data_IF_941479706187
#
_entry.id   IF_941479706187
#
_cell.length_a   1.000
_cell.length_b   1.000
_cell.length_c   1.000
_cell.angle_alpha   90.00
_cell.angle_beta   90.00
_cell.angle_gamma   90.00
#
_symmetry.space_group_name_H-M   'P 1'
#
loop_
_entity.id
_entity.type
_entity.pdbx_description
1 polymer ?
#
# COMPACT_ATOMS: atom_id res chain seq x y z
N UNK A 1 12.29 -3.55 20.44
CA UNK A 1 13.50 -4.06 21.68
C UNK A 1 14.32 -5.24 21.70
N UNK A 2 13.66 -5.88 21.46
CA UNK A 2 14.40 -7.40 20.72
C UNK A 2 16.13 -7.25 19.93
N UNK A 3 16.04 -5.96 18.82
CA UNK A 3 17.31 -5.56 18.34
C UNK A 3 18.11 -5.23 18.91
N UNK A 4 17.40 -4.14 20.21
CA UNK A 4 18.96 -3.47 20.83
C UNK A 4 19.72 -4.60 21.51
N UNK A 5 18.59 -5.23 22.85
CA UNK A 5 19.11 -6.71 23.24
C UNK A 5 20.02 -7.49 22.74
N UNK A 6 19.91 -7.78 21.16
CA UNK A 6 20.98 -8.20 20.53
C UNK A 6 22.23 -7.65 20.26
N UNK A 7 21.97 -6.31 19.95
CA UNK A 7 23.37 -5.12 19.75
C UNK A 7 24.20 -5.37 20.52
N UNK A 8 23.42 -5.17 22.35
CA UNK A 8 24.20 -5.06 23.59
C UNK A 8 24.72 -6.49 23.77
N UNK A 9 24.05 -7.82 23.19
CA UNK A 9 24.76 -8.82 23.83
C UNK A 9 23.94 -8.99 24.87
N UNK A 10 22.72 -8.52 25.46
CA UNK A 10 21.92 -8.93 26.96
C UNK A 10 21.62 -10.38 27.31
N UNK A 11 21.57 -11.43 26.41
CA UNK A 11 21.82 -12.15 26.54
C UNK A 11 20.34 -12.99 26.24
N UNK A 12 20.64 -14.38 26.01
CA UNK A 12 19.17 -15.35 25.46
C UNK A 12 18.11 -15.51 26.20
N UNK A 13 17.91 -15.05 26.90
CA UNK A 13 16.59 -15.15 28.36
C UNK A 13 15.81 -13.93 27.75
N UNK A 14 16.74 -12.75 27.43
CA UNK A 14 16.08 -11.35 27.18
C UNK A 14 15.72 -11.39 26.10
N UNK A 15 16.47 -12.00 25.01
CA UNK A 15 16.00 -12.27 23.39
C UNK A 15 14.80 -13.11 23.60
N UNK A 16 14.75 -13.95 24.23
CA UNK A 16 13.45 -14.86 24.13
C UNK A 16 12.03 -14.48 24.46
N UNK A 17 12.40 -13.40 25.81
CA UNK A 17 11.37 -12.75 26.14
C UNK A 17 10.83 -11.65 25.25
N UNK A 18 11.87 -11.22 24.50
CA UNK A 18 11.31 -10.02 23.47
C UNK A 18 11.07 -10.54 22.38
N UNK A 19 11.49 -11.57 21.79
CA UNK A 19 10.56 -12.55 20.72
C UNK A 19 9.39 -12.58 20.57
N UNK A 20 8.99 -13.20 21.54
CA UNK A 20 7.47 -13.59 21.99
C UNK A 20 6.42 -12.40 22.10
N UNK A 21 7.46 -11.25 22.60
CA UNK A 21 6.62 -9.53 22.77
C UNK A 21 6.21 -9.69 21.16
N UNK A 22 7.61 -9.54 20.18
CA UNK A 22 7.30 -9.16 18.73
C UNK A 22 6.56 -10.27 18.13
N UNK A 23 6.82 -11.26 18.30
CA UNK A 23 5.22 -12.24 17.79
C UNK A 23 3.82 -11.53 18.26
N UNK A 24 3.95 -11.32 19.21
CA UNK A 24 2.36 -10.85 20.40
C UNK A 24 2.11 -9.33 19.20
N UNK A 25 3.33 -8.68 19.27
CA UNK A 25 3.12 -7.17 18.29
C UNK A 25 2.58 -7.54 16.70
N UNK A 26 3.31 -8.56 16.27
CA UNK A 26 3.11 -9.22 14.87
C UNK A 26 1.49 -9.44 14.34
N UNK A 27 1.02 -10.28 15.44
CA UNK A 27 -0.39 -10.46 15.18
C UNK A 27 -1.68 -9.12 15.95
N UNK A 28 -1.09 -8.19 16.64
CA UNK A 28 -1.64 -6.89 16.99
C UNK A 28 -1.74 -6.12 15.88
N UNK A 29 -0.33 -6.14 15.30
CA UNK A 29 -0.63 -5.55 13.85
C UNK A 29 -1.34 -5.81 12.55
N UNK A 30 -1.19 -7.52 12.55
CA UNK A 30 -2.22 -7.79 11.82
C UNK A 30 -4.24 -7.72 12.06
N UNK A 31 -4.23 -7.45 13.15
CA UNK A 31 -5.66 -6.68 13.77
C UNK A 31 -6.08 -5.47 13.35
N UNK A 32 -4.86 -4.50 13.64
CA UNK A 32 -4.95 -3.34 13.31
C UNK A 32 -4.58 -3.00 12.09
N UNK A 33 -4.08 -3.43 11.22
CA UNK A 33 -4.28 -3.54 9.42
C UNK A 33 -6.08 -4.12 9.06
N UNK A 34 -6.49 -5.16 9.72
CA UNK A 34 -8.08 -5.50 9.42
C UNK A 34 -8.77 -4.21 9.95
N UNK A 35 -8.46 -3.59 11.40
CA UNK A 35 -9.81 -3.06 11.52
C UNK A 35 -9.75 -1.77 10.61
N UNK A 36 -8.42 -1.22 10.61
CA UNK A 36 -8.15 0.17 9.13
C UNK A 36 -9.03 -0.34 8.16
N UNK A 37 -8.48 -1.45 7.53
CA UNK A 37 -9.28 -2.12 6.10
C UNK A 37 -10.88 -2.04 6.30
N UNK A 38 -11.04 -2.47 6.99
CA UNK A 38 -12.78 -2.70 7.50
C UNK A 38 -13.92 -1.88 7.59
N UNK A 39 -12.77 -0.52 8.36
CA UNK A 39 -13.28 0.93 8.72
C UNK A 39 -13.27 1.63 6.83
N UNK A 40 -12.14 1.52 6.77
CA UNK A 40 -12.14 2.41 5.26
C UNK A 40 -12.42 1.97 4.31
N UNK A 41 -13.06 0.30 4.09
CA UNK A 41 -14.16 -0.11 3.00
C UNK A 41 -15.69 0.27 3.37
N UNK A 42 -16.18 0.59 4.84
CA UNK A 42 -17.27 1.44 5.19
C UNK A 42 -17.22 2.56 4.80
N UNK A 43 -16.48 3.70 5.56
CA UNK A 43 -16.27 4.72 4.92
C UNK A 43 -16.31 5.07 3.41
N UNK A 44 -15.11 4.29 2.68
CA UNK A 44 -15.80 4.40 1.54
C UNK A 44 -16.83 4.16 0.63
N UNK A 45 -17.70 2.79 1.22
CA UNK A 45 -19.74 2.93 0.89
C UNK A 45 -19.95 3.91 0.87
N UNK A 46 -19.82 4.80 2.15
CA UNK A 46 -20.60 5.74 2.14
C UNK A 46 -20.20 7.24 1.37
N UNK A 47 -18.74 6.99 1.30
CA UNK A 47 -18.96 8.40 0.57
C UNK A 47 -19.01 8.00 -1.33
N UNK A 48 -19.15 6.88 -1.26
CA UNK A 48 -19.17 6.40 -2.67
C UNK A 48 -21.01 6.59 -2.74
N UNK A 49 -22.19 6.21 -1.59
CA UNK A 49 -23.43 6.94 -1.59
C UNK A 49 -23.53 8.40 -1.95
N UNK A 50 -22.73 9.22 -1.30
CA UNK A 50 -22.49 10.59 -1.29
C UNK A 50 -22.48 11.14 -2.55
N UNK A 51 -20.96 10.55 -3.15
CA UNK A 51 -20.75 10.44 -4.62
C UNK A 51 -22.01 10.57 -5.46
N UNK A 52 -23.09 9.20 -5.60
CA UNK A 52 -23.47 9.25 -6.51
C UNK A 52 -24.63 10.55 -6.57
N UNK A 53 -25.09 10.79 -5.14
CA UNK A 53 -25.90 12.22 -4.71
C UNK A 53 -25.75 13.48 -5.48
N UNK A 54 -24.28 13.79 -5.27
CA UNK A 54 -23.65 14.81 -5.56
C UNK A 54 -23.43 14.49 -6.99
N UNK A 55 -23.15 13.98 -7.37
CA UNK A 55 -23.32 13.57 -9.25
C UNK A 55 -24.79 13.18 -10.06
N UNK A 56 -25.90 12.99 -9.02
CA UNK A 56 -27.30 13.09 -9.16
C UNK A 56 -27.90 14.55 -9.42
N UNK A 57 -27.29 15.51 -8.86
CA UNK A 57 -27.86 16.73 -8.55
C UNK A 57 -28.05 17.53 -9.93
N UNK A 58 -29.27 17.99 -10.66
CA UNK A 58 -29.35 18.49 -11.49
C UNK A 58 -28.90 19.86 -12.30
N UNK A 59 -28.14 20.24 -11.29
CA UNK A 59 -27.37 21.85 -11.58
C UNK A 59 -26.08 21.29 -12.25
N UNK A 60 -25.92 19.85 -12.35
CA UNK A 60 -24.64 19.14 -12.36
C UNK A 60 -24.74 19.65 -14.37
N UNK A 61 -23.49 19.41 -14.94
CA UNK A 61 -22.97 19.46 -16.31
C UNK A 61 -23.07 18.05 -16.87
N UNK A 62 -22.20 17.37 -15.87
CA UNK A 62 -22.26 15.60 -16.59
C UNK A 62 -23.36 14.86 -15.52
N UNK A 63 -24.87 15.39 -14.90
CA UNK A 63 -25.43 14.61 -14.15
C UNK A 63 -25.19 13.08 -14.05
N UNK A 64 -25.26 12.33 -13.26
CA UNK A 64 -25.51 10.59 -13.06
C UNK A 64 -26.99 10.85 -13.48
N UNK A 65 -27.87 10.13 -14.52
CA UNK A 65 -29.49 10.07 -15.01
C UNK A 65 -30.14 9.73 -13.52
N UNK A 66 -30.84 10.44 -12.98
CA UNK A 66 -31.19 10.00 -11.06
C UNK A 66 -32.25 8.82 -11.71
N UNK A 67 -33.09 8.99 -12.80
CA UNK A 67 -33.85 7.26 -13.00
C UNK A 67 -33.64 6.15 -13.50
N UNK A 68 -32.28 6.03 -13.94
CA UNK A 68 -31.61 5.02 -13.99
C UNK A 68 -30.46 4.39 -12.81
N UNK A 69 -30.06 5.62 -12.16
CA UNK A 69 -29.20 5.67 -11.58
C UNK A 69 -27.55 4.71 -11.63
N UNK A 70 -26.71 4.24 -10.87
CA UNK A 70 -25.78 3.10 -11.27
C UNK A 70 -26.69 1.77 -11.96
N UNK A 71 -26.41 1.71 -13.04
CA UNK A 71 -26.78 0.38 -13.68
C UNK A 71 -25.86 -0.33 -14.25
N UNK A 72 -25.24 -1.61 -13.54
CA UNK A 72 -24.09 -1.87 -13.97
C UNK A 72 -23.91 -2.65 -15.32
N UNK A 73 -24.98 -2.59 -15.94
CA UNK A 73 -25.32 -3.01 -17.47
C UNK A 73 -25.27 -2.17 -18.42
N UNK A 74 -25.04 -0.71 -17.92
CA UNK A 74 -24.14 0.08 -18.81
C UNK A 74 -22.34 -0.08 -19.24
N UNK A 75 -22.59 -0.13 -20.22
CA UNK A 75 -20.81 -0.68 -20.82
C UNK A 75 -19.55 0.56 -19.90
N UNK A 76 -19.89 1.82 -19.91
CA UNK A 76 -18.96 2.44 -18.97
C UNK A 76 -19.37 2.26 -17.80
N UNK A 77 -20.08 1.91 -16.93
CA UNK A 77 -19.56 1.76 -15.63
C UNK A 77 -19.53 0.16 -15.77
N UNK A 78 -19.57 -0.83 -16.34
CA UNK A 78 -19.09 -2.13 -16.61
C UNK A 78 -17.86 -2.09 -17.04
N UNK A 79 -17.05 -1.08 -17.77
CA UNK A 79 -15.33 -0.81 -18.23
C UNK A 79 -14.90 -0.16 -16.89
N UNK A 80 -15.66 0.77 -16.38
CA UNK A 80 -15.19 1.49 -14.96
C UNK A 80 -15.08 0.34 -14.16
N UNK A 81 -15.64 -0.67 -14.14
CA UNK A 81 -15.67 -1.54 -12.76
C UNK A 81 -14.69 -2.17 -12.98
N UNK A 82 -14.33 -2.81 -14.11
CA UNK A 82 -12.94 -3.76 -14.46
C UNK A 82 -11.69 -2.73 -14.41
N UNK A 83 -11.71 -1.68 -14.78
CA UNK A 83 -10.60 -0.61 -14.77
C UNK A 83 -9.93 -0.63 -13.03
N UNK A 84 -11.05 -0.38 -12.49
CA UNK A 84 -11.25 0.00 -10.75
C UNK A 84 -10.66 -1.39 -10.10
N UNK A 85 -11.06 -2.57 -10.51
CA UNK A 85 -10.82 -4.18 -9.46
C UNK A 85 -9.25 -4.18 -10.28
N UNK A 86 -8.39 -3.75 -11.38
CA UNK A 86 -7.34 -3.64 -11.85
C UNK A 86 -6.59 -2.92 -10.41
N UNK A 87 -6.82 -1.92 -10.25
CA UNK A 87 -5.84 -0.68 -9.79
C UNK A 87 -5.19 -1.03 -8.35
N UNK A 88 -5.72 -2.01 -7.58
CA UNK A 88 -4.93 -2.60 -6.38
C UNK A 88 -3.90 -3.11 -6.66
N UNK A 89 -4.27 -4.11 -8.13
CA UNK A 89 -3.46 -5.05 -8.05
C UNK A 89 -2.01 -4.20 -8.95
N UNK A 90 -2.07 -3.33 -9.45
CA UNK A 90 -1.40 -2.24 -10.46
C UNK A 90 -0.65 -1.47 -9.31
N UNK A 91 -0.89 -0.56 -8.58
CA UNK A 91 -0.63 -0.24 -7.24
C UNK A 91 0.50 -1.26 -6.20
N UNK A 92 0.29 -2.56 -5.83
CA UNK A 92 0.82 -3.44 -5.24
C UNK A 92 1.64 -3.72 -5.89
N UNK A 93 1.70 -3.73 -7.71
CA UNK A 93 2.76 -4.45 -8.22
C UNK A 93 3.92 -3.72 -8.01
N UNK A 94 3.53 -2.22 -8.36
CA UNK A 94 4.58 -1.11 -8.17
C UNK A 94 5.33 -0.84 -6.78
N UNK A 95 4.35 -0.91 -5.70
CA UNK A 95 5.21 -1.10 -4.24
C UNK A 95 6.07 -2.20 -4.00
N UNK A 96 5.60 -3.77 -5.04
CA UNK A 96 6.56 -4.32 -4.38
C UNK A 96 7.75 -4.32 -5.61
N UNK A 97 7.59 -3.83 -6.57
CA UNK A 97 8.85 -3.71 -7.42
C UNK A 97 10.24 -2.48 -6.60
N UNK A 98 9.04 -1.52 -6.44
CA UNK A 98 10.32 -0.28 -5.38
C UNK A 98 10.71 -1.51 -4.32
N UNK A 99 10.57 -1.90 -3.37
CA UNK A 99 10.64 -2.49 -2.85
C UNK A 99 11.73 -3.85 -2.68
N UNK A 100 11.88 -4.38 -3.79
CA UNK A 100 12.81 -5.07 -4.58
C UNK A 100 13.90 -4.92 -4.97
N UNK A 101 13.64 -3.45 -5.94
CA UNK A 101 14.87 -2.63 -6.25
C UNK A 101 15.50 -1.89 -4.90
N UNK A 102 14.67 -1.30 -3.87
CA UNK A 102 15.54 -1.41 -2.84
C UNK A 102 16.33 -2.19 -1.77
N UNK A 103 15.50 -3.34 -1.99
CA UNK A 103 16.03 -4.89 -1.28
C UNK A 103 17.27 -4.99 -1.62
N UNK A 104 17.34 -5.24 -3.22
CA UNK A 104 18.65 -5.77 -3.95
C UNK A 104 20.13 -4.27 -4.14
N UNK A 105 19.71 -3.12 -3.98
CA UNK A 105 20.75 -1.96 -3.71
C UNK A 105 21.51 -2.71 -2.40
N UNK A 106 20.78 -2.45 -1.22
CA UNK A 106 20.75 -2.63 -0.09
C UNK A 106 21.54 -3.93 0.38
N UNK A 107 21.10 -5.40 -0.07
CA UNK A 107 22.12 -6.55 -0.34
C UNK A 107 23.38 -6.31 -1.22
N UNK A 108 23.36 -5.55 -2.35
CA UNK A 108 25.00 -5.35 -2.74
C UNK A 108 25.47 -4.58 -1.99
N UNK A 109 24.86 -3.47 -1.37
CA UNK A 109 26.04 -2.29 -0.35
C UNK A 109 26.33 -3.46 1.27
N UNK A 110 25.75 -4.27 1.26
CA UNK A 110 26.07 -5.09 3.29
C UNK A 110 26.98 -6.19 2.09
N UNK A 111 27.04 -6.14 1.37
CA UNK A 111 27.56 -7.48 0.31
C UNK A 111 29.25 -7.04 0.20
N UNK A 112 29.37 -5.11 -0.52
CA UNK A 112 30.04 -4.44 -0.26
C UNK A 112 31.43 -4.44 0.34
N UNK A 113 30.50 -4.26 1.46
CA UNK A 113 30.74 -3.38 2.91
C UNK A 113 31.58 -4.92 3.91
N UNK A 114 31.00 -6.13 3.86
CA UNK A 114 31.75 -6.88 4.19
C UNK A 114 33.05 -7.83 2.98
N UNK A 115 32.75 -7.18 2.04
CA UNK A 115 34.04 -8.03 1.08
C UNK A 115 35.07 -7.11 1.04
N UNK A 116 35.14 -5.33 1.48
CA UNK A 116 35.87 -4.70 1.62
C UNK A 116 36.72 -4.69 2.85
N UNK A 117 35.55 -5.03 3.61
CA UNK A 117 36.26 -5.17 5.56
C UNK A 117 35.50 -6.15 6.01
N UNK A 118 36.34 -7.12 5.96
CA UNK A 118 36.09 -8.77 6.53
C UNK A 118 36.24 -8.91 8.23
N UNK A 119 36.72 -7.53 8.29
CA UNK A 119 37.11 -6.92 9.84
C UNK A 119 35.37 -6.74 10.73
N UNK A 120 34.39 -6.29 10.02
CA UNK A 120 32.72 -6.43 10.28
C UNK A 120 32.30 -7.71 11.01
N UNK A 121 32.90 -9.11 10.33
CA UNK A 121 32.21 -10.39 10.77
C UNK A 121 32.65 -10.54 11.98
N UNK A 122 34.23 -10.00 12.45
CA UNK A 122 34.56 -10.55 13.67
C UNK A 122 34.35 -9.32 14.83
N UNK A 123 33.76 -8.35 14.40
CA UNK A 123 33.30 -7.09 15.45
C UNK A 123 34.60 -5.95 15.60
N UNK A 124 35.60 -6.20 14.96
CA UNK A 124 36.70 -5.53 14.87
C UNK A 124 36.36 -4.05 14.50
N UNK A 125 35.85 -4.05 13.31
CA UNK A 125 35.52 -3.07 12.47
C UNK A 125 34.04 -2.30 12.68
N UNK A 126 33.18 -1.31 12.90
CA UNK A 126 32.27 -1.01 12.73
C UNK A 126 31.73 -0.83 10.87
N UNK A 127 30.45 -1.40 10.79
CA UNK A 127 30.00 -1.10 9.79
C UNK A 127 29.26 0.43 9.39
N UNK A 128 29.13 0.60 7.94
CA UNK A 128 28.52 2.22 7.73
C UNK A 128 27.15 2.17 7.39
N UNK A 129 26.08 2.19 8.43
CA UNK A 129 25.10 2.21 8.77
C UNK A 129 24.22 3.42 7.80
N UNK A 130 25.55 4.48 7.90
CA UNK A 130 24.57 5.71 7.59
C UNK A 130 24.44 5.22 5.80
N UNK A 131 25.07 4.50 4.95
CA UNK A 131 24.75 4.13 4.04
C UNK A 131 23.66 3.27 3.21
N UNK A 132 23.29 2.36 4.24
CA UNK A 132 22.48 1.70 4.26
C UNK A 132 21.11 2.27 4.47
N UNK A 133 21.29 3.35 5.58
CA UNK A 133 19.89 4.55 5.65
C UNK A 133 19.49 5.12 4.55
N UNK A 134 20.54 5.63 3.99
CA UNK A 134 20.62 6.81 2.46
C UNK A 134 20.06 5.83 1.53
N UNK A 135 20.71 4.50 1.25
CA UNK A 135 19.69 3.66 0.58
C UNK A 135 18.60 3.82 0.13
N UNK A 136 17.65 3.35 1.74
CA UNK A 136 16.59 3.21 1.72
C UNK A 136 15.69 4.25 1.72
N UNK A 137 16.52 5.73 2.56
CA UNK A 137 15.49 6.96 2.36
C UNK A 137 15.40 7.22 1.31
N UNK A 138 16.35 7.65 0.19
CA UNK A 138 16.02 7.93 -1.15
C UNK A 138 15.33 6.98 -2.16
N UNK A 139 15.45 5.93 -1.95
CA UNK A 139 14.42 5.18 -2.85
C UNK A 139 13.07 5.27 -1.82
N UNK A 140 12.96 5.01 -0.85
CA UNK A 140 11.62 5.31 -0.57
C UNK A 140 10.91 6.88 -0.60
N UNK A 141 12.04 7.64 -0.91
CA UNK A 141 11.13 9.03 -1.24
C UNK A 141 10.34 9.09 -3.16
N UNK A 142 11.77 8.20 -3.52
CA UNK A 142 11.63 8.79 -4.96
C UNK A 142 10.76 7.35 -5.50
N UNK A 143 10.34 6.52 -4.90
CA UNK A 143 9.61 5.03 -5.33
C UNK A 143 8.16 5.56 -5.09
N UNK A 144 8.31 6.47 -4.36
CA UNK A 144 6.66 6.04 -3.91
C UNK A 144 5.65 7.64 -4.57
N UNK A 145 6.32 8.13 -5.48
CA UNK A 145 5.34 9.55 -6.23
C UNK A 145 4.83 8.95 -7.02
N UNK A 146 5.40 7.53 -7.70
CA UNK A 146 4.47 7.16 -9.33
C UNK A 146 3.00 6.25 -8.57
N UNK A 147 2.99 5.18 -7.53
CA UNK A 147 1.78 5.00 -6.76
C UNK A 147 1.03 6.03 -6.22
N UNK A 148 1.40 6.98 -5.74
CA UNK A 148 0.84 8.18 -5.42
C UNK A 148 0.07 9.15 -6.68
N UNK A 149 0.87 9.55 -7.49
CA UNK A 149 -0.41 9.68 -8.95
C UNK A 149 -1.16 8.88 -9.09
N UNK A 150 -1.05 8.03 -9.18
CA UNK A 150 -1.93 6.54 -9.77
C UNK A 150 -3.06 6.35 -8.69
N UNK A 151 -2.91 6.50 -7.37
CA UNK A 151 -4.21 6.90 -6.43
C UNK A 151 -4.78 8.18 -6.98
N UNK A 152 -4.44 9.39 -6.96
CA UNK A 152 -4.81 10.53 -6.99
C UNK A 152 -5.50 10.86 -8.25
N UNK A 153 -4.31 10.81 -9.41
CA UNK A 153 -5.12 10.76 -10.70
C UNK A 153 -5.91 9.67 -11.12
N UNK A 154 -5.89 8.66 -10.78
CA UNK A 154 -7.14 7.98 -11.45
C UNK A 154 -8.88 8.64 -11.60
N UNK A 155 -9.01 9.06 -10.54
CA UNK A 155 -10.46 9.71 -10.65
C UNK A 155 -10.42 10.65 -11.46
N UNK A 156 -10.01 11.49 -11.47
CA UNK A 156 -9.84 12.38 -12.04
C UNK A 156 -9.55 12.61 -13.78
N UNK A 157 -8.46 11.70 -14.00
CA UNK A 157 -8.34 11.53 -15.28
C UNK A 157 -9.34 10.42 -16.25
N UNK A 158 -9.95 9.84 -15.32
CA UNK A 158 -11.51 8.57 -15.75
C UNK A 158 -12.67 9.68 -15.83
N UNK A 159 -12.79 10.85 -14.77
CA UNK A 159 -13.94 11.82 -14.42
C UNK A 159 -13.85 12.98 -15.68
N UNK A 160 -12.71 13.11 -15.93
CA UNK A 160 -12.45 14.08 -17.26
C UNK A 160 -12.88 14.01 -18.42
N UNK A 161 -12.18 12.44 -18.25
CA UNK A 161 -11.96 11.69 -20.10
C UNK A 161 -13.77 11.00 -20.37
N UNK A 162 -14.50 10.49 -19.37
CA UNK A 162 -15.34 9.58 -19.56
C UNK A 162 -16.80 9.88 -18.70
N UNK A 163 -16.13 10.91 -17.87
CA UNK A 163 -17.38 11.79 -16.59
C UNK A 163 -17.85 10.71 -15.56
N UNK A 164 -18.27 11.71 -14.71
CA UNK A 164 -18.74 10.78 -13.45
C UNK A 164 -19.32 9.52 -13.32
N UNK A 165 -19.95 8.93 -14.57
CA UNK A 165 -21.10 7.44 -14.52
C UNK A 165 -20.34 6.21 -14.73
N UNK A 166 -18.45 6.96 -15.48
CA UNK A 166 -17.44 6.25 -15.57
C UNK A 166 -16.73 5.99 -13.92
N UNK A 167 -16.51 6.98 -13.07
CA UNK A 167 -16.06 6.90 -12.00
C UNK A 167 -17.17 6.32 -11.72
N UNK A 168 -18.48 6.59 -11.38
CA UNK A 168 -18.93 5.51 -10.47
C UNK A 168 -19.17 4.27 -10.90
N UNK A 169 -18.35 3.75 -11.82
CA UNK A 169 -18.08 2.07 -11.84
C UNK A 169 -16.43 1.81 -11.25
N UNK A 170 -15.67 2.57 -11.27
CA UNK A 170 -14.24 2.49 -10.88
C UNK A 170 -14.10 2.65 -9.31
N UNK A 171 -14.81 3.55 -8.54
CA UNK A 171 -15.20 3.26 -7.42
C UNK A 171 -15.30 2.03 -6.50
N UNK A 172 -16.45 1.47 -6.63
CA UNK A 172 -16.86 0.21 -6.34
C UNK A 172 -15.71 -0.69 -6.53
N UNK A 173 -15.37 -0.88 -7.90
CA UNK A 173 -14.12 -1.78 -8.20
C UNK A 173 -13.49 -1.62 -7.43
N UNK A 174 -12.21 -0.60 -7.27
CA UNK A 174 -11.38 -0.56 -6.19
C UNK A 174 -11.69 -0.50 -4.98
N UNK A 175 -12.55 -0.71 -4.60
CA UNK A 175 -13.37 -1.25 -3.02
C UNK A 175 -13.37 -2.62 -2.95
N UNK A 176 -13.97 -3.19 -3.91
CA UNK A 176 -13.79 -4.85 -3.56
C UNK A 176 -12.83 -5.54 -4.11
N UNK A 177 -11.80 -5.23 -4.90
CA UNK A 177 -10.94 -5.88 -4.95
C UNK A 177 -10.00 -5.39 -3.89
N UNK A 178 -9.57 -3.78 -3.22
CA UNK A 178 -8.59 -3.80 -2.80
C UNK A 178 -8.90 -4.07 -1.37
N UNK A 179 -10.35 -4.23 -0.64
CA UNK A 179 -10.22 -4.96 0.18
C UNK A 179 -9.78 -6.65 0.68
N UNK A 180 -10.18 -7.06 -0.48
CA UNK A 180 -9.86 -8.92 -0.97
C UNK A 180 -8.39 -8.90 -0.90
N UNK A 181 -7.59 -8.08 -1.23
CA UNK A 181 -6.23 -8.20 -1.96
C UNK A 181 -5.63 -7.44 -0.34
N UNK A 182 -6.10 -6.69 0.17
CA UNK A 182 -5.66 -5.57 1.61
C UNK A 182 -5.65 -6.92 2.47
N UNK A 183 -6.83 -7.38 3.12
CA UNK A 183 -6.85 -8.45 3.67
C UNK A 183 -5.93 -10.02 3.42
N UNK A 184 -5.50 -10.37 2.13
CA UNK A 184 -5.36 -11.43 2.08
C UNK A 184 -3.52 -10.89 1.95
N UNK A 185 -2.96 -9.96 1.75
CA UNK A 185 -1.78 -9.72 2.11
C UNK A 185 -1.57 -9.31 3.61
N UNK A 186 -2.50 -8.86 4.60
CA UNK A 186 -1.88 -8.34 5.62
C UNK A 186 -1.93 -9.82 6.74
N UNK A 187 -3.01 -11.04 6.58
CA UNK A 187 -2.51 -11.88 6.93
C UNK A 187 -2.07 -13.06 6.54
N UNK A 188 -0.93 -12.73 4.70
CA UNK A 188 -0.44 -14.05 4.61
C UNK A 188 1.30 -13.56 5.02
N UNK A 189 1.12 -12.01 5.28
CA UNK A 189 2.67 -11.79 5.43
C UNK A 189 3.03 -11.82 7.19
#
# INVERSE_FOLDING_TARGET
AGGIAEMCEFGKAIRERTDQLDAAGNTTAAIGKGFAIGSAALVSLSLYGAFITRSSDPNNVHAINAETGVNINNPLIFSGLLIGAMLPYAFSALTMKSVATAAESMVNEVVQQLDNNPGILTGAVQPDYKRCIVIATDASIYEMFLPAIIVIGTPFAIGILFGPTAVAGVLPGILVSGVSMAISSASAG
#
